data_IF_896898796938
#
_entry.id   IF_896898796938
#
_cell.length_a   1.000
_cell.length_b   1.000
_cell.length_c   1.000
_cell.angle_alpha   90.00
_cell.angle_beta   90.00
_cell.angle_gamma   90.00
#
_symmetry.space_group_name_H-M   'P 1'
#
loop_
_entity.id
_entity.type
_entity.pdbx_description
1 polymer ?
#
# COMPACT_ATOMS: atom_id res chain seq x y z
N UNK A 1 -0.46 12.47 -12.71
CA UNK A 1 -1.78 12.43 -11.92
C UNK A 1 -1.96 13.28 -11.14
N UNK A 2 -2.31 14.68 -11.02
CA UNK A 2 -2.39 16.07 -10.11
C UNK A 2 -3.29 15.27 -8.75
N UNK A 3 -4.29 14.23 -8.71
CA UNK A 3 -4.52 13.83 -7.41
C UNK A 3 -4.22 12.14 -6.73
N UNK A 4 -4.17 11.86 -5.75
CA UNK A 4 -3.90 10.67 -5.21
C UNK A 4 -4.47 9.57 -6.02
N UNK A 5 -4.07 8.61 -6.54
CA UNK A 5 -4.43 7.19 -6.81
C UNK A 5 -4.54 6.13 -5.48
N UNK A 6 -5.99 6.01 -5.63
CA UNK A 6 -6.65 4.58 -4.86
C UNK A 6 -6.78 3.79 -5.80
N UNK A 7 -5.81 2.35 -5.59
CA UNK A 7 -5.84 1.05 -6.16
C UNK A 7 -6.21 -0.24 -4.74
N UNK A 8 -7.37 -0.38 -5.04
CA UNK A 8 -7.83 -1.82 -4.47
C UNK A 8 -8.10 -2.84 -5.56
N UNK A 9 -6.98 -3.59 -5.06
CA UNK A 9 -5.95 -4.83 -5.74
C UNK A 9 -7.43 -6.39 -5.56
N UNK A 10 -7.88 -6.06 -3.99
CA UNK A 10 -8.89 -7.07 -3.79
C UNK A 10 -10.52 -6.97 -4.03
N UNK A 11 -10.77 -6.35 -5.23
CA UNK A 11 -11.74 -5.41 -5.14
C UNK A 11 -12.73 -4.44 -4.42
N UNK A 12 -13.67 -3.87 -4.95
CA UNK A 12 -14.44 -2.78 -4.06
C UNK A 12 -16.06 -2.88 -4.35
N UNK A 13 -16.59 -3.07 -2.56
CA UNK A 13 -17.98 -2.98 -2.71
C UNK A 13 -18.66 -1.97 -3.25
N UNK A 14 -18.43 -0.46 -3.73
CA UNK A 14 -19.29 0.49 -4.53
C UNK A 14 -17.62 0.63 -5.97
N UNK A 15 -18.53 1.31 -6.48
CA UNK A 15 -19.74 1.74 -7.30
C UNK A 15 -20.33 0.28 -7.50
N UNK A 16 -19.94 -0.44 -7.96
CA UNK A 16 -20.32 -2.04 -8.95
C UNK A 16 -19.19 -3.16 -7.99
N UNK A 17 -20.02 -3.82 -7.10
CA UNK A 17 -18.94 -5.19 -6.26
C UNK A 17 -18.34 -5.79 -7.23
N UNK A 18 -17.03 -5.84 -6.71
CA UNK A 18 -15.70 -6.73 -7.17
C UNK A 18 -15.07 -7.47 -5.71
N UNK A 19 -14.73 -8.52 -5.98
CA UNK A 19 -14.33 -9.16 -4.67
C UNK A 19 -13.32 -10.24 -5.29
N UNK A 20 -12.21 -10.36 -4.51
CA UNK A 20 -11.33 -11.94 -4.19
C UNK A 20 -11.71 -12.14 -2.85
N UNK A 21 -12.62 -13.29 -2.62
CA UNK A 21 -12.91 -14.05 -1.38
C UNK A 21 -12.95 -15.37 -0.96
N UNK A 22 -12.52 -16.17 -2.03
CA UNK A 22 -12.27 -17.25 -2.19
C UNK A 22 -10.51 -17.80 -2.85
N UNK A 23 -10.53 -19.38 -2.15
CA UNK A 23 -9.02 -19.73 -2.73
C UNK A 23 -8.93 -19.35 -4.40
N UNK A 24 -10.02 -19.57 -5.10
CA UNK A 24 -10.26 -19.86 -6.28
C UNK A 24 -9.93 -18.59 -6.91
N UNK A 25 -10.70 -17.40 -6.53
CA UNK A 25 -10.43 -15.76 -6.96
C UNK A 25 -8.96 -15.74 -6.54
N UNK A 26 -8.17 -15.85 -5.50
CA UNK A 26 -6.86 -15.82 -5.32
C UNK A 26 -5.96 -16.36 -6.18
N UNK A 27 -6.02 -17.69 -6.61
CA UNK A 27 -5.55 -18.66 -7.67
C UNK A 27 -5.60 -17.99 -9.20
N UNK A 28 -6.63 -17.11 -9.36
CA UNK A 28 -6.96 -16.39 -11.22
C UNK A 28 -5.95 -15.51 -11.32
N UNK A 29 -6.60 -14.67 -9.64
CA UNK A 29 -5.85 -13.20 -9.45
C UNK A 29 -4.35 -13.59 -9.59
N UNK A 30 -3.98 -14.11 -8.78
CA UNK A 30 -2.22 -14.55 -8.83
C UNK A 30 -2.03 -14.87 -10.30
N UNK A 31 -2.63 -15.29 -10.86
CA UNK A 31 -2.35 -15.90 -12.15
C UNK A 31 -1.82 -14.77 -13.35
N UNK A 32 -3.14 -14.07 -13.07
CA UNK A 32 -3.22 -12.53 -14.18
C UNK A 32 -2.12 -11.16 -13.32
N UNK A 33 -1.60 -11.52 -11.78
CA UNK A 33 -0.80 -10.61 -11.33
C UNK A 33 0.63 -11.48 -12.07
N UNK A 34 0.87 -12.77 -11.82
CA UNK A 34 2.15 -12.95 -12.24
C UNK A 34 2.28 -12.72 -14.01
N UNK A 35 1.22 -12.60 -15.32
CA UNK A 35 0.87 -12.52 -16.45
C UNK A 35 1.21 -11.44 -16.66
N UNK A 36 1.20 -10.62 -15.13
CA UNK A 36 1.52 -8.46 -15.62
C UNK A 36 -0.11 -8.24 -15.97
N UNK A 37 -1.22 -8.96 -16.04
CA UNK A 37 -2.50 -8.20 -16.37
C UNK A 37 -3.19 -7.65 -15.21
N UNK A 38 -3.04 -7.94 -13.96
CA UNK A 38 -4.15 -7.68 -13.08
C UNK A 38 -3.66 -6.22 -12.88
N UNK A 39 -2.26 -5.75 -12.81
CA UNK A 39 -2.02 -4.12 -12.61
C UNK A 39 -2.65 -3.18 -14.07
N UNK A 40 -3.05 -2.43 -13.64
CA UNK A 40 -3.19 -0.79 -15.01
C UNK A 40 -2.00 -0.53 -15.17
N UNK A 41 -1.77 -0.49 -16.23
CA UNK A 41 -0.56 0.17 -16.98
C UNK A 41 0.42 1.30 -16.49
N UNK A 42 -1.09 2.61 -15.98
CA UNK A 42 -0.43 3.47 -15.44
C UNK A 42 0.65 3.52 -13.84
N UNK A 43 -0.31 2.97 -13.26
CA UNK A 43 0.16 2.37 -11.83
C UNK A 43 1.81 1.47 -12.02
N UNK A 44 1.95 0.58 -12.88
CA UNK A 44 2.96 0.17 -13.23
C UNK A 44 4.03 1.13 -13.87
N UNK A 45 3.32 2.23 -14.20
CA UNK A 45 4.65 3.19 -14.61
C UNK A 45 4.58 4.17 -13.05
N UNK A 46 3.88 4.60 -12.32
CA UNK A 46 3.94 5.23 -11.24
C UNK A 46 4.63 4.61 -9.99
N UNK A 47 4.67 3.18 -9.76
CA UNK A 47 5.20 2.57 -8.79
C UNK A 47 6.55 2.45 -8.69
N UNK A 48 7.33 2.93 -9.98
CA UNK A 48 9.03 2.78 -10.40
C UNK A 48 9.81 3.62 -9.29
N UNK A 49 10.82 3.45 -8.35
CA UNK A 49 11.51 4.60 -7.81
C UNK A 49 10.61 5.36 -6.70
N UNK A 50 9.43 4.38 -6.33
CA UNK A 50 8.93 4.74 -5.22
C UNK A 50 8.97 4.22 -3.79
N UNK A 51 8.75 4.25 -2.96
CA UNK A 51 8.82 3.72 -1.36
C UNK A 51 7.49 3.86 -0.86
N UNK A 52 7.63 2.48 -0.16
CA UNK A 52 6.31 2.13 0.31
C UNK A 52 5.74 1.89 1.61
N UNK A 53 4.94 2.53 2.78
CA UNK A 53 4.72 2.09 4.36
C UNK A 53 3.25 1.11 4.15
N UNK A 54 3.85 -0.20 4.70
CA UNK A 54 2.62 -1.24 5.37
C UNK A 54 2.49 -0.88 6.37
N UNK A 55 0.58 -0.44 6.22
CA UNK A 55 -0.14 -0.13 7.66
C UNK A 55 -0.99 -1.79 7.80
N UNK A 56 -1.11 -1.95 8.81
CA UNK A 56 -1.99 -3.25 9.22
C UNK A 56 -1.96 -4.23 8.43
N UNK A 57 -0.77 -4.76 7.67
CA UNK A 57 -0.42 -5.81 7.13
C UNK A 57 0.98 -6.32 7.93
N UNK A 58 0.29 -7.99 8.76
CA UNK A 58 1.73 -8.55 8.92
C UNK A 58 2.49 -9.29 7.94
N UNK A 59 1.99 -9.45 6.78
CA UNK A 59 2.95 -10.36 5.75
C UNK A 59 3.18 -11.55 6.18
N UNK A 60 1.97 -12.42 6.86
CA UNK A 60 2.32 -13.23 7.01
C UNK A 60 1.65 -14.31 5.88
N UNK A 61 0.70 -14.25 5.47
CA UNK A 61 -0.29 -15.02 4.57
C UNK A 61 0.78 -14.85 3.43
N UNK A 62 0.97 -15.83 2.32
CA UNK A 62 1.59 -16.34 1.13
C UNK A 62 1.24 -15.14 0.49
N UNK A 63 0.02 -15.12 -0.06
CA UNK A 63 -0.99 -13.96 -1.12
C UNK A 63 -0.75 -12.96 -0.65
N UNK A 64 -0.60 -12.14 0.52
CA UNK A 64 -0.29 -11.03 0.59
C UNK A 64 1.53 -10.68 0.66
N UNK A 65 2.19 -11.55 0.81
CA UNK A 65 3.88 -11.23 0.61
C UNK A 65 3.71 -11.38 -1.46
N UNK A 66 3.12 -12.25 -2.29
CA UNK A 66 2.98 -12.40 -3.66
C UNK A 66 2.22 -10.91 -4.08
N UNK A 67 1.14 -10.31 -3.73
CA UNK A 67 0.51 -9.21 -4.11
C UNK A 67 1.55 -7.98 -3.86
N UNK A 68 1.92 -7.61 -2.43
CA UNK A 68 2.66 -6.68 -2.13
C UNK A 68 4.10 -6.76 -2.98
N UNK A 69 4.50 -7.87 -3.24
CA UNK A 69 5.91 -8.19 -4.29
C UNK A 69 5.79 -7.68 -5.70
N UNK A 70 4.58 -7.64 -6.05
CA UNK A 70 4.43 -7.45 -7.83
C UNK A 70 3.91 -5.67 -7.37
N UNK A 71 3.22 -4.95 -6.43
CA UNK A 71 2.55 -3.87 -6.47
C UNK A 71 4.40 -2.91 -6.10
N UNK A 72 4.83 -3.65 -5.25
CA UNK A 72 6.41 -2.56 -5.22
C UNK A 72 7.76 -3.39 -6.44
N UNK A 73 7.16 -4.01 -7.53
CA UNK A 73 8.00 -4.09 -8.26
C UNK A 73 8.58 -2.53 -8.74
N UNK A 74 10.32 -2.66 -8.46
CA UNK A 74 10.48 -1.52 -9.35
C UNK A 74 10.36 -0.05 -8.32
N UNK A 75 10.40 -0.33 -6.79
CA UNK A 75 10.39 0.54 -6.06
C UNK A 75 11.96 0.45 -5.61
N UNK A 76 11.91 2.20 -5.16
CA UNK A 76 12.94 2.43 -4.90
C UNK A 76 14.10 1.88 -3.77
N UNK A 77 14.89 2.17 -3.48
CA UNK A 77 16.06 1.62 -2.05
C UNK A 77 16.01 2.95 -1.01
N UNK A 78 15.53 2.87 0.15
CA UNK A 78 14.93 0.85 0.89
C UNK A 78 13.67 0.90 0.30
N UNK A 79 13.20 -0.54 -0.07
CA UNK A 79 11.65 -0.68 -0.51
C UNK A 79 10.82 0.36 0.25
N UNK A 80 11.26 0.24 1.22
CA UNK A 80 9.96 0.86 2.27
C UNK A 80 10.20 0.48 4.11
N UNK A 81 9.04 0.36 4.54
CA UNK A 81 8.82 0.86 6.01
C UNK A 81 7.52 -0.26 6.08
N UNK A 82 7.84 -0.98 7.24
CA UNK A 82 6.32 -1.47 7.66
C UNK A 82 6.31 -1.71 9.38
N UNK A 83 4.77 -0.77 9.52
CA UNK A 83 4.45 -0.73 10.90
C UNK A 83 3.77 -2.13 11.31
N UNK A 84 5.16 -2.98 12.38
CA UNK A 84 4.49 -4.02 13.11
C UNK A 84 5.25 -3.89 14.57
N UNK A 85 3.67 -3.51 15.62
CA UNK A 85 4.90 -3.38 17.59
C UNK A 85 6.04 -4.34 17.80
N UNK A 86 5.49 -5.38 17.43
CA UNK A 86 5.81 -6.62 17.81
C UNK A 86 5.87 -7.91 17.01
N UNK A 87 7.32 -7.68 15.87
CA UNK A 87 7.30 -8.24 14.70
C UNK A 87 8.00 -9.92 15.30
N UNK A 88 7.27 -10.89 14.92
CA UNK A 88 7.74 -12.56 14.87
C UNK A 88 9.32 -12.52 13.84
N UNK A 89 9.81 -13.26 14.71
CA UNK A 89 11.22 -13.35 13.45
C UNK A 89 11.12 -13.70 12.04
N UNK A 90 9.71 -14.76 11.85
CA UNK A 90 9.25 -14.61 10.50
C UNK A 90 8.88 -13.32 9.63
N UNK A 91 8.32 -12.35 10.32
CA UNK A 91 8.41 -11.29 9.96
C UNK A 91 9.65 -10.57 9.71
N UNK A 92 10.43 -10.15 10.96
CA UNK A 92 11.92 -9.76 10.22
C UNK A 92 12.41 -9.98 9.26
N UNK A 93 12.56 -11.59 9.15
CA UNK A 93 13.18 -12.46 8.19
C UNK A 93 12.66 -12.10 6.78
N UNK A 94 10.98 -11.82 6.48
CA UNK A 94 10.61 -11.98 5.34
C UNK A 94 10.71 -10.32 4.74
N UNK A 95 11.38 -9.52 6.01
CA UNK A 95 11.14 -7.54 5.42
C UNK A 95 12.62 -7.20 5.22
N UNK A 96 13.38 -7.92 5.55
CA UNK A 96 15.08 -7.81 5.68
C UNK A 96 15.17 -8.08 4.20
N UNK A 97 14.71 -9.38 4.12
CA UNK A 97 15.03 -9.93 2.34
C UNK A 97 14.21 -9.15 1.27
N UNK A 98 13.49 -8.00 1.39
CA UNK A 98 12.38 -7.44 0.90
C UNK A 98 12.60 -6.38 0.74
N UNK A 99 14.29 -5.63 1.83
CA UNK A 99 14.62 -4.28 1.42
C UNK A 99 13.11 -3.43 2.29
N UNK A 100 12.46 -3.89 3.19
CA UNK A 100 11.63 -3.31 4.06
C UNK A 100 11.87 -3.47 5.15
N UNK A 101 12.05 -2.19 5.78
CA UNK A 101 12.51 -1.58 7.71
C UNK A 101 11.16 -1.69 8.29
N UNK A 102 11.47 -2.63 9.64
CA UNK A 102 10.76 -2.42 10.16
C UNK A 102 10.46 -1.57 11.55
N UNK A 103 8.82 -0.73 11.42
CA UNK A 103 8.89 0.21 12.66
C UNK A 103 8.22 -0.64 13.63
N UNK A 104 8.30 -0.61 14.66
CA UNK A 104 7.77 -1.34 15.92
C UNK A 104 6.83 -0.58 16.24
N UNK A 105 6.29 0.02 15.87
CA UNK A 105 5.01 0.53 16.06
C UNK A 105 3.62 0.55 15.32
N UNK A 106 2.14 0.78 15.85
CA UNK A 106 1.02 0.32 14.92
C UNK A 106 0.44 1.70 14.35
N UNK A 107 -0.74 1.64 13.68
CA UNK A 107 -0.86 2.93 12.76
C UNK A 107 -1.99 3.95 14.07
N UNK A 108 -1.99 3.74 15.26
CA UNK A 108 -2.53 4.14 15.87
C UNK A 108 -1.26 5.36 16.71
N UNK A 109 -0.09 4.98 16.60
CA UNK A 109 0.78 5.47 17.27
C UNK A 109 1.48 6.26 15.94
N UNK A 110 1.34 6.04 14.64
CA UNK A 110 1.53 6.96 13.80
C UNK A 110 0.48 7.81 13.57
N UNK A 111 -0.58 8.38 13.68
CA UNK A 111 -1.39 8.92 13.75
C UNK A 111 -1.31 10.44 14.98
N UNK A 112 -0.78 9.26 16.33
CA UNK A 112 -0.31 10.58 17.09
C UNK A 112 0.83 11.30 16.83
N UNK A 113 1.77 10.35 16.23
CA UNK A 113 3.06 11.45 15.66
C UNK A 113 2.45 12.08 14.45
N UNK A 114 1.61 12.09 13.46
CA UNK A 114 0.91 13.20 12.39
C UNK A 114 0.66 14.48 13.55
N UNK A 115 -0.71 14.30 14.43
CA UNK A 115 -0.81 15.23 14.57
C UNK A 115 0.43 16.70 15.75
N UNK A 116 0.82 15.70 15.63
CA UNK A 116 2.22 16.23 16.36
C UNK A 116 3.39 16.89 15.84
N UNK A 117 3.10 17.15 14.33
CA UNK A 117 3.94 17.76 12.92
C UNK A 117 2.92 18.11 12.05
N UNK A 118 2.16 18.03 12.11
CA UNK A 118 1.22 19.18 11.46
C UNK A 118 1.68 20.69 11.43
N UNK A 119 1.65 21.07 9.99
CA UNK A 119 2.54 22.79 9.53
C UNK A 119 0.62 23.09 9.64
N UNK A 120 0.29 24.63 9.68
CA UNK A 120 -1.00 24.96 9.94
C UNK A 120 -1.35 24.90 8.49
N UNK A 121 -3.09 24.55 8.23
CA UNK A 121 -3.69 24.10 7.45
C UNK A 121 -3.47 25.55 6.42
N UNK A 122 -3.21 25.31 5.21
CA UNK A 122 -3.70 26.38 3.89
C UNK A 122 -4.70 27.16 4.00
N UNK A 123 -5.01 27.97 4.72
CA UNK A 123 -6.06 28.77 4.34
C UNK A 123 -7.06 28.21 3.22
N UNK A 124 -7.89 27.93 2.77
CA UNK A 124 -8.60 27.82 1.81
C UNK A 124 -9.29 29.66 1.73
N UNK A 125 -9.08 30.17 1.12
CA UNK A 125 -9.53 31.22 0.62
C UNK A 125 -10.67 30.84 0.23
N UNK A 126 -12.03 31.10 0.67
CA UNK A 126 -13.34 31.41 0.49
C UNK A 126 -13.70 33.10 -0.68
N UNK A 127 -12.84 32.64 -1.59
CA UNK A 127 -13.34 33.57 -2.14
C UNK A 127 -14.55 33.17 -3.07
N UNK A 128 -15.78 33.69 -2.62
CA UNK A 128 -16.79 34.14 -3.27
C UNK A 128 -16.72 35.30 -4.13
N UNK A 129 -16.89 34.83 -5.53
CA UNK A 129 -17.39 36.72 -6.26
C UNK A 129 -17.35 35.56 -7.58
N UNK A 130 -18.78 35.82 -8.02
CA UNK A 130 -19.60 36.54 -8.16
C UNK A 130 -19.47 37.53 -9.62
N UNK A 131 -19.76 37.12 -10.64
CA UNK A 131 -20.93 37.47 -11.93
C UNK A 131 -20.99 36.45 -12.74
#
# INVERSE_FOLDING_TARGET
>A
PDLPVLFKPMGTPRPEPTFIASDADYVDYLTELMGGFAIPAFLKRYRRNRRYLFLGLRLTRDTERMVSADITYGAGTPRGWALIPEPTEKERRFCARRDIEIIQADSAALLRACDATQPPAPEVSSAAMGC
#
